data_IF_120352357430
#
_entry.id   IF_120352357430
#
_cell.length_a   1.000
_cell.length_b   1.000
_cell.length_c   1.000
_cell.angle_alpha   90.00
_cell.angle_beta   90.00
_cell.angle_gamma   90.00
#
_symmetry.space_group_name_H-M   'P 1'
#
loop_
_entity.id
_entity.type
_entity.pdbx_description
1 polymer ?
#
# COMPACT_ATOMS: atom_id res chain seq x y z
N UNK A 1 -1.63 25.90 -4.26
CA UNK A 1 -1.54 24.45 -5.31
C UNK A 1 -1.99 23.29 -4.86
N UNK A 2 -1.46 22.55 -3.17
CA UNK A 2 -1.44 21.95 -2.10
C UNK A 2 -2.83 22.36 -1.52
N UNK A 3 -2.96 23.05 -1.29
CA UNK A 3 -4.19 23.75 -0.38
C UNK A 3 -5.83 22.47 -0.71
N UNK A 4 -5.77 22.31 -1.89
CA UNK A 4 -6.93 21.49 -2.63
C UNK A 4 -6.98 19.94 -1.40
N UNK A 5 -7.94 19.92 -0.62
CA UNK A 5 -8.17 19.05 0.31
C UNK A 5 -8.36 17.70 -0.53
N UNK A 6 -8.87 17.66 -1.57
CA UNK A 6 -9.11 16.60 -2.56
C UNK A 6 -7.58 15.86 -2.98
N UNK A 7 -6.66 17.05 -3.64
CA UNK A 7 -5.18 16.59 -3.93
C UNK A 7 -4.80 16.20 -2.73
N UNK A 8 -4.62 16.58 -1.16
CA UNK A 8 -3.69 15.77 -0.24
C UNK A 8 -4.48 14.50 0.40
N UNK A 9 -5.69 14.23 0.49
CA UNK A 9 -6.44 13.41 0.64
C UNK A 9 -6.48 12.15 -0.48
N UNK A 10 -6.07 12.70 -1.21
CA UNK A 10 -5.82 11.36 -2.29
C UNK A 10 -4.00 11.25 -2.52
N UNK A 11 -3.23 12.29 -2.20
CA UNK A 11 -1.79 11.87 -1.78
C UNK A 11 -1.22 10.79 -0.63
N UNK A 12 -2.32 10.88 0.69
CA UNK A 12 -2.46 10.24 1.74
C UNK A 12 -2.96 9.11 0.98
N UNK A 13 -4.05 8.79 0.76
CA UNK A 13 -4.44 7.15 0.16
C UNK A 13 -3.13 6.40 -0.59
N UNK A 14 -2.98 7.27 -2.02
CA UNK A 14 -1.81 6.68 -2.25
C UNK A 14 -0.45 6.43 -1.41
N UNK A 15 0.10 7.23 -0.95
CA UNK A 15 1.08 7.03 0.27
C UNK A 15 1.05 5.67 1.01
N UNK A 16 -0.21 5.04 1.41
CA UNK A 16 -0.48 3.87 1.79
C UNK A 16 -0.84 3.01 1.53
N UNK A 17 -0.81 2.85 0.52
CA UNK A 17 -1.04 1.56 -0.47
C UNK A 17 -0.21 0.88 0.02
N UNK A 18 -0.91 -0.72 -0.36
CA UNK A 18 0.23 -1.44 0.35
C UNK A 18 1.34 -1.86 -0.59
N UNK A 19 2.23 -2.92 -0.54
CA UNK A 19 3.36 -2.89 -1.63
C UNK A 19 2.94 -3.19 -2.70
N UNK A 20 3.45 -2.86 -4.23
CA UNK A 20 2.75 -3.45 -5.77
C UNK A 20 2.90 -4.81 -6.34
N UNK A 21 1.92 -6.02 -6.51
CA UNK A 21 2.39 -7.29 -6.62
C UNK A 21 3.62 -7.25 -7.90
N UNK A 22 3.41 -6.31 -8.68
CA UNK A 22 4.76 -6.41 -9.59
C UNK A 22 5.98 -6.19 -8.91
N UNK A 23 6.12 -5.87 -7.90
CA UNK A 23 7.63 -6.42 -7.03
C UNK A 23 7.66 -7.53 -6.65
N UNK A 24 6.52 -8.41 -6.58
CA UNK A 24 6.72 -9.46 -6.16
C UNK A 24 7.00 -10.30 -7.27
N UNK A 25 6.15 -10.25 -8.60
CA UNK A 25 6.75 -10.70 -10.04
C UNK A 25 8.12 -10.48 -10.51
N UNK A 26 9.00 -9.09 -10.10
CA UNK A 26 10.28 -9.11 -10.64
C UNK A 26 10.94 -9.78 -9.29
N UNK A 27 10.87 -10.13 -8.20
CA UNK A 27 11.87 -10.76 -7.46
C UNK A 27 11.82 -12.36 -7.68
N UNK A 28 10.58 -12.76 -9.03
CA UNK A 28 10.44 -14.04 -9.24
C UNK A 28 11.31 -14.05 -10.46
N UNK A 29 11.36 -12.75 -11.03
CA UNK A 29 12.08 -12.81 -12.79
C UNK A 29 13.44 -12.98 -12.21
N UNK A 30 13.94 -12.20 -11.03
CA UNK A 30 15.25 -12.25 -10.78
C UNK A 30 15.75 -12.92 -10.08
N UNK A 31 14.68 -13.75 -9.77
CA UNK A 31 15.45 -15.22 -8.78
C UNK A 31 15.99 -14.37 -7.47
N UNK A 32 14.92 -13.36 -7.04
CA UNK A 32 15.68 -12.75 -5.38
C UNK A 32 14.92 -13.98 -4.70
N UNK A 33 14.93 -13.48 -3.61
CA UNK A 33 14.06 -14.45 -2.36
C UNK A 33 12.56 -13.87 -2.18
N UNK A 34 11.78 -14.45 -3.13
CA UNK A 34 10.21 -14.02 -3.59
C UNK A 34 9.42 -14.42 -2.23
N UNK A 35 9.31 -15.35 -1.27
CA UNK A 35 9.12 -15.48 -0.01
C UNK A 35 8.94 -14.42 0.52
N UNK A 36 10.25 -14.06 0.76
CA UNK A 36 10.24 -12.15 1.60
C UNK A 36 9.19 -11.67 0.66
N UNK A 37 9.35 -11.51 -0.23
CA UNK A 37 8.46 -10.00 -1.44
C UNK A 37 6.78 -10.98 -1.40
N UNK A 38 6.20 -12.20 -1.07
CA UNK A 38 5.02 -12.47 -0.87
C UNK A 38 4.48 -12.34 0.05
N UNK A 39 5.53 -12.75 1.61
CA UNK A 39 5.13 -12.09 2.58
C UNK A 39 5.11 -10.96 3.14
N UNK A 40 5.50 -9.69 2.50
CA UNK A 40 5.85 -8.38 2.67
C UNK A 40 4.47 -8.07 2.01
N UNK A 41 4.10 -8.44 0.75
CA UNK A 41 2.64 -8.17 0.31
C UNK A 41 1.42 -8.46 0.98
N UNK A 42 1.61 -9.81 1.29
CA UNK A 42 0.13 -10.35 2.11
C UNK A 42 0.46 -9.34 3.62
N UNK A 43 1.19 -9.18 4.21
CA UNK A 43 1.68 -8.69 5.38
C UNK A 43 0.90 -6.89 5.53
N UNK A 44 1.27 -6.47 4.43
CA UNK A 44 0.88 -5.01 3.99
C UNK A 44 -0.52 -5.18 3.71
N UNK A 45 -1.22 -6.00 2.68
CA UNK A 45 -2.32 -5.84 2.55
C UNK A 45 -3.01 -6.19 3.87
N UNK A 46 -2.90 -7.37 4.36
CA UNK A 46 -3.49 -7.46 5.86
C UNK A 46 -3.54 -6.25 6.34
N UNK A 47 -2.69 -5.30 6.88
CA UNK A 47 -2.41 -4.50 7.52
C UNK A 47 -3.49 -3.25 6.69
N UNK A 48 -3.36 -2.88 5.81
CA UNK A 48 -3.96 -1.95 4.96
C UNK A 48 -5.44 -2.45 5.45
N UNK A 49 -6.12 -3.18 5.04
CA UNK A 49 -7.78 -3.51 4.96
C UNK A 49 -7.72 -3.66 6.37
N UNK A 50 -7.04 -4.06 7.81
CA UNK A 50 -7.72 -4.32 8.94
C UNK A 50 -7.12 -3.15 9.78
N UNK A 51 -5.88 -2.18 9.58
CA UNK A 51 -5.90 -0.89 9.81
C UNK A 51 -6.33 0.03 9.61
N UNK A 52 -5.18 0.32 8.47
CA UNK A 52 -4.98 1.91 7.74
C UNK A 52 -6.15 2.26 7.08
N UNK A 53 -7.09 1.23 6.10
CA UNK A 53 -8.34 1.36 5.41
C UNK A 53 -9.46 2.02 6.64
N UNK A 54 -9.32 1.44 7.75
CA UNK A 54 -10.84 2.20 8.77
C UNK A 54 -10.12 3.18 8.67
N UNK A 55 -8.85 3.36 9.70
CA UNK A 55 -7.94 4.65 10.14
C UNK A 55 -8.65 5.87 8.62
N UNK A 56 -8.28 5.71 7.59
CA UNK A 56 -8.29 6.43 6.35
C UNK A 56 -9.93 6.78 6.50
N UNK A 57 -10.45 6.05 6.40
CA UNK A 57 -12.11 6.30 6.43
C UNK A 57 -12.61 6.77 7.26
N UNK A 58 -12.10 6.90 8.84
CA UNK A 58 -12.31 7.47 9.91
C UNK A 58 -11.41 9.14 9.70
N UNK A 59 -10.27 9.36 9.27
CA UNK A 59 -9.63 10.54 9.39
C UNK A 59 -10.24 11.40 8.22
N UNK A 60 -10.38 10.58 6.90
CA UNK A 60 -10.58 11.36 5.08
C UNK A 60 -12.21 11.47 5.93
N UNK A 61 -13.10 11.56 6.27
CA UNK A 61 -14.26 11.53 6.46
C UNK A 61 -15.04 13.12 6.31
#
# INVERSE_FOLDING_TARGET
MFQDPVLLNTFVILATTPTAINAVLASKLYQLRTDLAVCSFILTTFLYLVVVFPLLFFLLK
#
